data_IF_282881113994
#
_entry.id   IF_282881113994
#
_cell.length_a   1.000
_cell.length_b   1.000
_cell.length_c   1.000
_cell.angle_alpha   90.00
_cell.angle_beta   90.00
_cell.angle_gamma   90.00
#
_symmetry.space_group_name_H-M   'P 1'
#
loop_
_entity.id
_entity.type
_entity.pdbx_description
1 polymer ?
#
# COMPACT_ATOMS: atom_id res chain seq x y z
N UNK A 1 25.74 7.31 -24.58
CA UNK A 1 24.71 5.90 -24.37
C UNK A 1 24.34 6.41 -23.25
N UNK A 2 22.84 6.36 -23.82
CA UNK A 2 21.68 6.55 -22.60
C UNK A 2 21.67 5.34 -21.35
N UNK A 3 22.34 5.92 -20.53
CA UNK A 3 22.37 4.87 -19.27
C UNK A 3 20.71 4.06 -19.23
N UNK A 4 21.18 2.83 -19.07
CA UNK A 4 20.10 1.94 -18.45
C UNK A 4 19.16 2.08 -17.46
N UNK A 5 18.08 2.29 -17.64
CA UNK A 5 17.21 2.78 -16.67
C UNK A 5 17.09 1.73 -15.80
N UNK A 6 17.85 1.79 -13.99
CA UNK A 6 17.30 0.68 -13.58
C UNK A 6 16.16 0.28 -12.93
N UNK A 7 15.88 -1.19 -13.20
CA UNK A 7 14.49 -1.61 -13.00
C UNK A 7 14.26 -1.68 -11.14
N UNK A 8 12.76 -0.53 -11.30
CA UNK A 8 12.44 -0.69 -9.77
C UNK A 8 10.82 -1.71 -9.89
N UNK A 9 10.54 -1.35 -8.64
CA UNK A 9 9.36 -2.42 -8.58
C UNK A 9 8.50 -1.63 -9.21
N UNK A 10 8.06 -0.43 -9.62
CA UNK A 10 7.42 -0.02 -10.23
C UNK A 10 7.51 -0.24 -11.93
N UNK A 11 8.45 -0.16 -12.20
CA UNK A 11 8.82 -0.99 -13.42
C UNK A 11 8.56 -2.65 -13.70
N UNK A 12 9.07 -3.08 -12.83
CA UNK A 12 8.85 -4.02 -12.99
C UNK A 12 7.15 -4.77 -12.95
N UNK A 13 6.41 -4.00 -12.11
CA UNK A 13 4.87 -4.15 -12.32
C UNK A 13 4.32 -3.51 -13.32
N UNK A 14 4.45 -2.90 -13.91
CA UNK A 14 3.94 -2.44 -15.18
C UNK A 14 4.09 -3.16 -16.14
N UNK A 15 5.43 -3.62 -16.39
CA UNK A 15 6.01 -4.77 -17.25
C UNK A 15 4.70 -6.30 -17.83
N UNK A 16 4.83 -6.77 -16.01
CA UNK A 16 3.65 -7.63 -16.09
C UNK A 16 2.54 -7.72 -16.16
N UNK A 17 2.15 -5.98 -15.99
CA UNK A 17 0.54 -5.56 -16.17
C UNK A 17 0.32 -5.64 -17.83
N UNK A 18 1.44 -4.93 -18.15
CA UNK A 18 1.26 -4.99 -19.76
C UNK A 18 1.40 -6.27 -20.37
N UNK A 19 1.84 -7.26 -19.95
CA UNK A 19 2.35 -8.82 -19.98
C UNK A 19 0.58 -9.52 -20.49
N UNK A 20 -0.10 -9.28 -18.97
CA UNK A 20 -1.57 -9.45 -18.46
C UNK A 20 -2.16 -9.30 -18.99
N UNK A 21 -2.58 -7.79 -19.94
CA UNK A 21 -3.01 -7.21 -20.89
C UNK A 21 -3.15 -7.97 -22.46
N UNK A 22 -1.46 -7.92 -22.67
CA UNK A 22 -1.64 -8.76 -24.01
C UNK A 22 -2.34 -10.24 -23.83
N UNK A 23 -2.00 -10.73 -22.92
CA UNK A 23 -2.58 -12.54 -22.39
C UNK A 23 -3.91 -12.25 -22.52
N UNK A 24 -4.90 -11.50 -21.90
CA UNK A 24 -6.22 -10.83 -21.54
C UNK A 24 -6.60 -10.75 -22.98
N UNK A 25 -6.57 -9.86 -23.62
CA UNK A 25 -7.14 -9.31 -24.92
C UNK A 25 -7.73 -7.82 -24.65
N UNK A 26 -9.02 -8.69 -24.23
CA UNK A 26 -10.25 -7.69 -23.64
C UNK A 26 -10.27 -8.37 -22.16
N UNK A 27 -11.42 -7.25 -21.23
CA UNK A 27 -11.85 -7.93 -19.67
C UNK A 27 -10.89 -8.23 -18.94
N UNK A 28 -9.43 -8.01 -18.99
CA UNK A 28 -8.49 -8.17 -17.44
C UNK A 28 -8.83 -8.18 -16.11
N UNK A 29 -9.50 -9.02 -15.52
CA UNK A 29 -10.21 -8.53 -14.36
C UNK A 29 -9.41 -7.34 -13.57
N UNK A 30 -9.92 -6.64 -13.09
CA UNK A 30 -9.73 -5.74 -11.62
C UNK A 30 -8.37 -6.71 -10.33
N UNK A 31 -9.16 -7.90 -9.86
CA UNK A 31 -8.06 -8.64 -9.50
C UNK A 31 -7.10 -9.11 -9.93
N UNK A 32 -5.99 -8.68 -9.87
CA UNK A 32 -5.00 -9.95 -11.04
C UNK A 32 -4.73 -11.28 -10.55
N UNK A 33 -4.76 -12.04 -11.66
CA UNK A 33 -4.47 -13.55 -11.16
C UNK A 33 -2.93 -13.78 -11.03
N UNK A 34 -2.49 -14.18 -10.00
CA UNK A 34 -0.97 -14.47 -9.33
C UNK A 34 -0.53 -15.69 -10.37
N UNK A 35 -1.34 -16.60 -10.36
CA UNK A 35 -1.21 -17.74 -11.01
C UNK A 35 -0.99 -17.78 -12.30
N UNK A 36 -1.50 -16.70 -13.19
CA UNK A 36 -1.01 -16.54 -14.44
C UNK A 36 0.32 -15.76 -14.35
N UNK A 37 0.39 -14.74 -13.63
CA UNK A 37 1.74 -14.14 -13.64
C UNK A 37 2.73 -15.10 -13.28
N UNK A 38 2.52 -16.06 -12.09
CA UNK A 38 3.46 -16.99 -11.74
C UNK A 38 3.90 -17.80 -13.31
N UNK A 39 3.19 -18.21 -13.74
CA UNK A 39 3.35 -19.59 -15.10
C UNK A 39 3.61 -18.48 -16.43
N UNK A 40 3.81 -16.85 -16.32
CA UNK A 40 4.07 -16.26 -17.83
C UNK A 40 5.72 -16.24 -17.40
N UNK A 41 5.99 -16.15 -16.48
CA UNK A 41 7.21 -15.60 -15.90
C UNK A 41 8.38 -16.53 -16.58
N UNK A 42 8.81 -18.07 -16.60
CA UNK A 42 9.38 -18.66 -17.44
C UNK A 42 9.64 -17.90 -18.69
N UNK A 43 8.62 -17.68 -19.24
CA UNK A 43 8.54 -17.66 -20.75
C UNK A 43 9.02 -15.90 -21.23
N UNK A 44 9.44 -14.79 -20.72
CA UNK A 44 9.48 -13.55 -20.02
C UNK A 44 11.01 -13.41 -20.07
N UNK A 45 11.43 -12.31 -20.04
CA UNK A 45 12.71 -11.54 -20.01
C UNK A 45 13.24 -11.86 -18.52
N UNK A 46 12.21 -11.66 -17.64
CA UNK A 46 12.39 -12.00 -16.27
C UNK A 46 12.64 -12.95 -15.79
N UNK A 47 12.25 -14.34 -16.53
CA UNK A 47 12.43 -15.58 -16.36
C UNK A 47 13.69 -16.76 -16.65
N UNK A 48 14.70 -15.69 -17.25
CA UNK A 48 15.59 -15.91 -18.05
C UNK A 48 16.79 -17.17 -17.25
N UNK A 49 16.53 -18.50 -17.61
CA UNK A 49 17.03 -19.77 -17.10
C UNK A 49 16.10 -20.42 -16.20
N UNK A 50 15.49 -20.07 -16.06
CA UNK A 50 14.16 -20.31 -15.32
C UNK A 50 13.40 -21.04 -16.31
N UNK A 51 13.00 -22.79 -15.37
CA UNK A 51 12.03 -23.29 -16.38
C UNK A 51 10.62 -23.56 -15.65
N UNK A 52 10.56 -23.38 -14.06
CA UNK A 52 9.41 -23.38 -13.64
C UNK A 52 9.35 -22.63 -12.03
N UNK A 53 8.44 -21.74 -11.70
CA UNK A 53 8.16 -21.31 -10.68
C UNK A 53 7.14 -22.31 -10.26
N UNK A 54 7.27 -23.53 -8.94
CA UNK A 54 6.32 -24.37 -8.29
C UNK A 54 5.25 -23.44 -7.96
N UNK A 55 3.67 -24.20 -7.74
CA UNK A 55 2.56 -23.46 -7.60
C UNK A 55 3.03 -22.78 -6.13
N UNK A 56 2.41 -22.34 -5.28
CA UNK A 56 2.59 -21.69 -3.69
C UNK A 56 2.48 -22.87 -2.93
N UNK A 57 3.19 -22.62 -2.26
CA UNK A 57 2.57 -23.74 -1.02
C UNK A 57 2.41 -22.95 0.65
N UNK A 58 1.44 -23.65 0.96
CA UNK A 58 0.88 -22.91 2.55
C UNK A 58 2.11 -23.36 3.62
N UNK A 59 2.70 -23.01 4.34
CA UNK A 59 3.02 -23.32 5.74
C UNK A 59 2.35 -22.37 6.90
N UNK A 60 1.94 -23.34 7.80
CA UNK A 60 1.25 -22.83 9.32
C UNK A 60 2.41 -22.44 9.91
N UNK A 61 2.90 -21.55 10.35
CA UNK A 61 3.92 -20.98 11.35
C UNK A 61 4.06 -19.45 11.94
N UNK A 62 3.94 -19.41 13.47
CA UNK A 62 3.14 -18.33 13.96
C UNK A 62 4.22 -16.76 13.10
N UNK A 63 5.59 -17.14 13.21
CA UNK A 63 6.74 -16.37 13.01
C UNK A 63 6.63 -16.35 11.29
N UNK A 64 6.53 -17.09 10.53
CA UNK A 64 7.00 -17.45 9.19
C UNK A 64 5.76 -16.31 8.41
N UNK A 65 5.88 -15.62 7.25
CA UNK A 65 5.14 -14.64 6.29
C UNK A 65 5.29 -15.02 5.11
N UNK A 66 6.59 -15.32 4.83
CA UNK A 66 6.93 -15.70 2.99
C UNK A 66 8.32 -15.64 2.77
N UNK A 67 8.38 -16.72 1.63
CA UNK A 67 9.71 -17.69 1.22
C UNK A 67 9.46 -17.73 -0.35
N UNK A 68 10.57 -16.99 -1.26
CA UNK A 68 11.06 -17.33 -2.30
C UNK A 68 12.74 -18.68 -2.18
N UNK A 69 13.12 -19.60 -2.77
CA UNK A 69 13.84 -20.19 -2.78
C UNK A 69 14.07 -21.27 -4.09
N UNK A 70 14.94 -21.00 -4.54
CA UNK A 70 15.64 -22.09 -5.87
C UNK A 70 15.56 -23.25 -5.22
N UNK A 71 15.06 -24.29 -5.85
CA UNK A 71 15.31 -25.80 -6.20
C UNK A 71 16.82 -25.86 -5.79
N UNK A 72 16.95 -26.84 -4.82
CA UNK A 72 18.43 -27.16 -4.26
C UNK A 72 19.39 -28.27 -5.41
N UNK A 73 18.31 -29.10 -6.14
CA UNK A 73 18.66 -29.96 -6.69
C UNK A 73 18.30 -29.62 -8.53
N UNK A 74 17.48 -28.58 -8.83
CA UNK A 74 17.29 -28.01 -10.26
C UNK A 74 17.69 -26.52 -10.10
N UNK A 75 18.01 -25.78 -10.33
CA UNK A 75 18.39 -24.61 -10.46
C UNK A 75 18.18 -23.60 -11.25
N UNK A 76 16.99 -24.42 -12.24
CA UNK A 76 15.94 -23.94 -13.08
C UNK A 76 13.99 -23.71 -12.51
N UNK A 77 14.48 -24.23 -11.02
CA UNK A 77 13.16 -24.29 -10.65
C UNK A 77 13.43 -23.47 -9.24
N UNK A 78 12.08 -22.88 -9.28
CA UNK A 78 11.97 -21.68 -7.93
C UNK A 78 10.67 -22.65 -7.40
N UNK A 79 10.69 -22.23 -5.66
CA UNK A 79 9.33 -22.47 -5.27
C UNK A 79 8.96 -20.76 -4.34
N UNK A 80 7.81 -21.07 -3.90
CA UNK A 80 7.08 -19.87 -3.14
C UNK A 80 6.46 -20.94 -2.09
N UNK A 81 6.89 -20.03 -0.54
CA UNK A 81 5.76 -20.49 0.21
C UNK A 81 5.07 -19.19 0.99
N UNK A 82 3.97 -19.32 1.59
CA UNK A 82 3.35 -18.04 2.09
C UNK A 82 2.65 -18.87 3.33
N UNK A 83 2.00 -17.81 4.63
CA UNK A 83 1.80 -18.33 5.79
C UNK A 83 0.10 -18.75 5.81
N UNK A 84 -0.15 -19.83 5.61
CA UNK A 84 -1.43 -20.39 5.36
C UNK A 84 -2.28 -19.30 7.14
N UNK A 85 -2.55 -19.37 7.54
CA UNK A 85 -2.93 -18.65 8.99
C UNK A 85 -3.70 -17.05 8.48
N UNK A 86 -2.48 -16.42 7.45
CA UNK A 86 -3.04 -14.75 7.48
C UNK A 86 -4.37 -14.94 6.53
N UNK A 87 -4.75 -14.10 6.27
CA UNK A 87 -6.39 -13.74 5.61
C UNK A 87 -5.45 -13.80 4.37
N UNK A 88 -6.63 -13.97 3.20
CA UNK A 88 -6.78 -14.03 1.58
C UNK A 88 -5.67 -13.05 0.99
N UNK A 89 -6.17 -11.64 1.51
CA UNK A 89 -5.69 -11.10 1.06
C UNK A 89 -4.09 -10.28 1.49
N UNK A 90 -4.17 -10.61 3.07
CA UNK A 90 -2.30 -11.02 3.17
C UNK A 90 -1.26 -11.95 2.41
N UNK A 91 -2.24 -13.54 2.01
CA UNK A 91 -1.64 -14.41 1.55
C UNK A 91 -1.47 -14.23 0.43
N UNK A 92 -2.12 -13.25 -0.38
CA UNK A 92 -1.76 -12.36 -1.84
C UNK A 92 -0.97 -11.43 -2.27
N UNK A 93 -1.44 -10.50 -1.04
CA UNK A 93 0.34 -10.01 -1.03
C UNK A 93 1.73 -10.53 -1.00
N UNK A 94 1.88 -11.27 0.01
CA UNK A 94 2.68 -12.02 0.06
C UNK A 94 3.32 -12.76 -1.19
N UNK A 95 2.72 -13.98 -1.64
CA UNK A 95 2.52 -14.50 -3.08
C UNK A 95 3.08 -13.31 -3.97
N UNK A 96 2.48 -12.13 -4.17
CA UNK A 96 3.52 -11.01 -5.05
C UNK A 96 4.53 -10.44 -4.88
N UNK A 97 5.01 -10.51 -3.26
CA UNK A 97 5.90 -9.67 -3.15
C UNK A 97 6.87 -10.77 -2.95
N UNK A 98 7.00 -12.18 -3.31
CA UNK A 98 8.09 -13.00 -3.49
C UNK A 98 8.15 -12.86 -4.85
N UNK A 99 7.07 -12.97 -5.87
CA UNK A 99 7.14 -12.88 -7.29
C UNK A 99 8.27 -11.63 -7.22
N UNK A 100 7.92 -10.37 -6.95
CA UNK A 100 8.60 -8.87 -6.48
C UNK A 100 10.34 -9.77 -6.31
N UNK A 101 10.32 -10.47 -5.16
CA UNK A 101 11.94 -11.18 -5.36
C UNK A 101 12.91 -11.50 -6.17
N UNK A 102 11.87 -12.36 -7.08
CA UNK A 102 12.13 -12.91 -8.12
C UNK A 102 12.45 -12.70 -9.42
N UNK A 103 11.54 -11.55 -9.43
CA UNK A 103 11.79 -11.14 -10.95
C UNK A 103 12.96 -9.78 -10.52
N UNK A 104 13.20 -9.34 -9.30
CA UNK A 104 14.44 -8.21 -8.99
C UNK A 104 15.64 -8.67 -8.46
N UNK A 105 15.19 -9.53 -7.60
CA UNK A 105 16.49 -9.93 -6.70
C UNK A 105 16.76 -11.73 -6.94
N UNK A 106 16.46 -12.24 -7.92
CA UNK A 106 16.88 -14.20 -7.65
C UNK A 106 18.54 -14.11 -7.79
N UNK A 107 18.96 -13.54 -9.16
CA UNK A 107 20.66 -13.06 -9.07
C UNK A 107 21.20 -12.61 -7.99
N UNK A 108 21.16 -12.13 -6.84
CA UNK A 108 21.31 -11.51 -5.77
C UNK A 108 21.95 -12.35 -4.47
N UNK A 109 20.49 -13.53 -4.44
CA UNK A 109 20.78 -14.45 -3.59
C UNK A 109 19.72 -16.14 -3.45
N UNK A 110 20.21 -16.97 -3.29
CA UNK A 110 19.26 -18.14 -3.49
C UNK A 110 17.68 -18.53 -2.83
N UNK A 111 17.83 -17.62 -1.70
CA UNK A 111 16.33 -17.71 -0.92
C UNK A 111 16.31 -16.50 -0.04
N UNK A 112 15.06 -15.77 -0.01
CA UNK A 112 14.53 -15.03 0.76
C UNK A 112 13.54 -15.40 1.50
N UNK A 113 13.96 -15.10 2.97
CA UNK A 113 13.13 -15.44 4.13
C UNK A 113 12.49 -14.46 4.82
N UNK A 114 11.20 -14.07 4.39
CA UNK A 114 10.64 -12.91 5.00
C UNK A 114 9.79 -13.54 6.36
N UNK A 115 10.98 -13.09 7.42
CA UNK A 115 10.36 -12.95 8.59
C UNK A 115 9.55 -11.72 9.62
N UNK A 116 9.12 -11.95 10.50
CA UNK A 116 7.82 -10.74 11.17
C UNK A 116 9.42 -10.18 11.64
N UNK A 117 10.57 -10.59 11.58
CA UNK A 117 11.85 -10.26 12.65
C UNK A 117 13.04 -9.69 11.91
N UNK A 118 13.12 -10.08 10.25
CA UNK A 118 14.37 -9.92 9.70
C UNK A 118 14.27 -8.00 9.27
N UNK A 119 13.52 -7.62 9.05
CA UNK A 119 13.56 -6.30 8.87
C UNK A 119 14.21 -5.22 9.76
N UNK A 120 14.82 -5.68 11.13
CA UNK A 120 15.17 -5.16 11.87
C UNK A 120 17.21 -5.20 11.92
N UNK A 121 17.55 -6.17 11.18
CA UNK A 121 18.95 -6.03 11.29
C UNK A 121 19.95 -5.38 10.54
N UNK A 122 19.19 -3.84 10.27
CA UNK A 122 19.72 -2.54 9.86
C UNK A 122 21.15 -2.60 8.71
N UNK A 123 20.88 -3.45 7.56
CA UNK A 123 22.19 -3.55 6.57
C UNK A 123 21.04 -3.05 5.75
N UNK A 124 21.09 -1.84 5.31
CA UNK A 124 20.54 -0.82 3.79
C UNK A 124 20.59 -1.43 2.91
N UNK A 125 21.29 -2.43 2.58
CA UNK A 125 20.71 -3.09 1.26
C UNK A 125 19.30 -3.91 1.35
N UNK A 126 19.48 -4.58 2.44
CA UNK A 126 18.53 -5.61 2.69
C UNK A 126 16.91 -4.43 2.94
N UNK A 127 16.73 -3.92 3.57
CA UNK A 127 15.89 -2.80 3.51
C UNK A 127 15.29 -1.91 2.22
N UNK A 128 16.51 -1.92 1.13
CA UNK A 128 15.81 -1.78 -0.42
C UNK A 128 15.46 -2.50 -1.09
N UNK A 129 16.26 -3.74 -0.74
CA UNK A 129 15.26 -4.77 -1.33
C UNK A 129 13.71 -5.24 -1.29
N UNK A 130 13.68 -5.26 -0.30
CA UNK A 130 12.50 -5.80 0.66
C UNK A 130 11.21 -4.72 0.37
N UNK A 131 11.81 -3.02 0.01
CA UNK A 131 10.88 -1.98 -0.48
C UNK A 131 10.63 -2.32 -1.45
N UNK A 132 11.32 -2.62 -2.48
CA UNK A 132 11.41 -2.51 -4.25
C UNK A 132 9.96 -4.08 -3.96
N UNK A 133 10.01 -4.86 -3.43
CA UNK A 133 9.43 -6.46 -3.29
C UNK A 133 8.00 -5.82 -2.88
N UNK A 134 7.76 -4.74 -2.14
CA UNK A 134 6.43 -4.18 -1.58
C UNK A 134 6.44 -3.14 -2.67
N UNK A 135 6.90 -2.42 -3.15
CA UNK A 135 6.50 -2.19 -4.30
C UNK A 135 6.08 -2.44 -5.26
N UNK A 136 6.73 -3.35 -5.83
CA UNK A 136 6.36 -4.10 -6.79
C UNK A 136 4.96 -4.97 -6.73
N UNK A 137 4.60 -5.26 -5.12
CA UNK A 137 3.56 -6.08 -5.30
C UNK A 137 2.50 -5.25 -4.83
N UNK A 138 2.24 -4.05 -4.26
CA UNK A 138 1.04 -3.03 -4.29
C UNK A 138 1.20 -2.74 -5.54
N UNK A 139 2.20 -2.12 -6.64
CA UNK A 139 1.90 -1.91 -7.90
C UNK A 139 1.05 -3.14 -8.83
N UNK A 140 1.57 -4.14 -8.16
CA UNK A 140 0.70 -5.16 -9.15
C UNK A 140 -0.88 -5.35 -8.73
N UNK A 141 -0.94 -5.64 -7.01
CA UNK A 141 -2.21 -5.91 -6.98
C UNK A 141 -3.51 -4.65 -6.88
N UNK A 142 -2.58 -3.35 -6.73
CA UNK A 142 -3.68 -2.16 -7.05
C UNK A 142 -3.09 -1.68 -8.34
N UNK A 143 -3.54 -1.32 -9.40
CA UNK A 143 -2.80 -0.66 -10.59
C UNK A 143 -3.26 0.59 -10.45
N UNK A 144 -2.73 1.42 -10.82
CA UNK A 144 -2.76 2.78 -10.50
C UNK A 144 -3.57 3.48 -11.43
N UNK A 145 -3.80 3.01 -12.65
CA UNK A 145 -4.82 3.30 -13.62
C UNK A 145 -6.11 2.84 -13.25
N UNK A 146 -6.30 1.47 -12.97
CA UNK A 146 -7.27 1.55 -13.22
C UNK A 146 -8.12 1.87 -11.44
N UNK A 147 -7.15 1.62 -10.46
CA UNK A 147 -7.46 2.47 -8.72
C UNK A 147 -7.95 3.93 -9.74
N UNK A 148 -7.35 4.66 -10.12
CA UNK A 148 -7.51 6.33 -10.83
C UNK A 148 -9.29 5.74 -11.67
N UNK A 149 -9.75 5.15 -12.61
CA UNK A 149 -10.83 5.23 -13.11
C UNK A 149 -12.17 4.98 -11.88
N UNK A 150 -11.56 3.66 -10.88
CA UNK A 150 -12.40 3.33 -10.33
C UNK A 150 -12.75 4.51 -9.24
N UNK A 151 -12.36 5.95 -8.87
CA UNK A 151 -12.14 6.63 -8.02
C UNK A 151 -12.69 8.23 -8.79
N UNK A 152 -12.47 7.96 -10.05
CA UNK A 152 -12.47 9.33 -10.85
C UNK A 152 -14.11 9.24 -11.06
N UNK A 153 -14.81 8.32 -11.00
CA UNK A 153 -16.28 8.27 -11.49
C UNK A 153 -17.17 8.14 -10.44
N UNK A 154 -17.10 8.76 -9.43
CA UNK A 154 -17.88 8.53 -8.08
C UNK A 154 -17.66 9.35 -6.93
N UNK A 155 -18.88 9.63 -6.12
CA UNK A 155 -18.36 9.96 -4.62
C UNK A 155 -17.38 9.08 -3.43
N UNK A 156 -16.77 9.78 -3.14
CA UNK A 156 -16.07 9.07 -1.79
C UNK A 156 -16.19 8.43 -0.60
N UNK A 157 -16.68 7.90 -0.40
CA UNK A 157 -16.86 7.56 1.50
C UNK A 157 -16.67 6.06 1.23
N UNK A 158 -16.06 5.23 2.58
CA UNK A 158 -16.15 4.33 2.84
C UNK A 158 -16.30 3.28 2.86
N UNK A 159 -17.44 2.94 1.81
CA UNK A 159 -18.23 2.36 1.83
C UNK A 159 -17.79 1.66 -0.01
N UNK A 160 -17.56 3.00 -0.60
CA UNK A 160 -16.71 2.89 -1.93
C UNK A 160 -15.55 1.86 -2.01
N UNK A 161 -14.83 2.93 -0.89
CA UNK A 161 -12.88 2.16 -0.76
C UNK A 161 -13.53 0.68 -0.28
N UNK A 162 -14.23 0.62 0.41
CA UNK A 162 -14.45 -1.03 0.77
C UNK A 162 -14.79 -1.85 -0.60
N UNK A 163 -16.19 -1.44 -1.56
CA UNK A 163 -15.93 -1.75 -2.42
C UNK A 163 -15.00 -2.10 -3.77
N UNK A 164 -14.08 -1.33 -3.61
CA UNK A 164 -12.87 -1.39 -4.69
C UNK A 164 -11.59 -2.29 -4.23
N UNK A 165 -11.75 -2.21 -2.42
CA UNK A 165 -10.78 -3.26 -2.23
C UNK A 165 -10.99 -4.36 -2.03
N UNK A 166 -12.77 -4.90 -2.10
CA UNK A 166 -12.96 -6.12 -2.40
C UNK A 166 -13.07 -6.99 -3.62
N UNK A 167 -13.09 -5.80 -5.04
CA UNK A 167 -12.45 -5.98 -6.82
C UNK A 167 -11.18 -6.04 -6.64
N UNK A 168 -10.32 -5.51 -5.88
CA UNK A 168 -9.33 -5.98 -5.85
C UNK A 168 -8.71 -7.05 -4.77
N UNK A 169 -9.27 -7.27 -4.44
CA UNK A 169 -8.78 -8.26 -3.36
C UNK A 169 -7.66 -7.93 -2.36
N UNK A 170 -7.63 -7.03 -1.56
CA UNK A 170 -6.66 -6.17 -1.02
C UNK A 170 -7.21 -5.83 0.37
N UNK A 171 -6.53 -5.38 1.39
CA UNK A 171 -7.30 -4.91 2.77
C UNK A 171 -7.87 -3.81 2.67
N UNK A 172 -8.64 -3.62 2.95
CA UNK A 172 -9.34 -1.70 3.35
C UNK A 172 -8.38 -0.87 3.54
N UNK A 173 -7.50 -1.11 4.36
CA UNK A 173 -6.45 -0.44 4.64
C UNK A 173 -5.39 -0.02 3.57
N UNK A 174 -5.12 -1.02 2.87
CA UNK A 174 -4.01 -1.09 2.23
C UNK A 174 -4.36 0.04 0.64
N UNK A 175 -5.63 -0.22 0.86
CA UNK A 175 -6.54 0.41 -0.29
C UNK A 175 -6.66 1.51 0.07
N UNK A 176 -6.99 2.08 1.63
CA UNK A 176 -7.25 3.24 1.88
C UNK A 176 -5.61 3.99 1.30
N UNK A 177 -4.96 3.39 2.02
CA UNK A 177 -3.36 3.62 1.86
C UNK A 177 -3.08 4.44 0.66
N UNK A 178 -3.29 3.43 -0.68
CA UNK A 178 -2.99 3.46 -2.04
C UNK A 178 -4.33 4.69 -2.53
N UNK A 179 -5.68 5.12 -2.36
CA UNK A 179 -6.41 5.97 -2.55
C UNK A 179 -5.63 6.86 -2.34
N UNK A 180 -5.08 7.72 -1.30
CA UNK A 180 -3.83 8.80 -0.93
C UNK A 180 -3.33 8.95 -1.68
N UNK A 181 -2.46 8.16 -2.77
CA UNK A 181 -1.52 8.10 -3.66
C UNK A 181 -2.00 9.22 -4.81
N UNK A 182 -3.09 8.22 -5.26
CA UNK A 182 -3.51 8.02 -6.71
C UNK A 182 -4.89 9.60 -6.68
N UNK A 183 -5.75 9.69 -5.59
CA UNK A 183 -6.67 10.61 -5.57
C UNK A 183 -6.41 11.81 -6.12
N UNK A 184 -6.79 12.60 -6.31
CA UNK A 184 -6.91 14.39 -7.02
C UNK A 184 -7.53 15.11 -5.69
N UNK A 185 -8.38 14.79 -4.83
CA UNK A 185 -8.94 15.21 -3.91
C UNK A 185 -8.15 15.62 -3.32
N UNK A 186 -8.25 16.89 -2.03
CA UNK A 186 -7.57 16.90 -0.88
C UNK A 186 -7.82 16.18 0.27
N UNK A 187 -6.86 14.75 0.58
CA UNK A 187 -7.21 13.72 1.44
C UNK A 187 -5.98 13.35 1.71
N UNK A 188 -6.43 13.15 3.68
CA UNK A 188 -5.35 12.63 5.00
C UNK A 188 -6.56 11.86 5.17
N UNK A 189 -4.96 10.78 5.67
CA UNK A 189 -5.53 9.44 6.00
C UNK A 189 -4.81 9.71 7.62
N UNK A 190 -5.15 9.42 8.35
CA UNK A 190 -4.73 9.04 9.60
C UNK A 190 -4.86 7.66 10.41
N UNK A 191 -3.67 7.15 10.88
CA UNK A 191 -4.08 5.49 11.66
C UNK A 191 -3.73 6.09 12.92
N UNK A 192 -4.30 5.40 14.02
CA UNK A 192 -4.52 5.15 15.39
C UNK A 192 -4.21 3.99 16.04
N UNK A 193 -3.34 3.73 16.82
CA UNK A 193 -3.28 2.54 17.43
C UNK A 193 -2.88 2.66 18.91
N UNK A 194 -3.52 2.35 19.75
CA UNK A 194 -3.42 2.23 21.39
C UNK A 194 -4.07 4.09 21.80
N UNK A 195 -5.10 4.68 20.81
CA UNK A 195 -5.04 5.88 21.15
C UNK A 195 -4.22 7.31 20.69
N UNK A 196 -3.09 6.39 19.96
CA UNK A 196 -2.15 7.50 19.38
C UNK A 196 -1.96 7.37 18.12
N UNK A 197 -1.60 8.71 17.09
CA UNK A 197 -1.14 8.32 16.08
C UNK A 197 -0.02 7.80 15.96
N UNK A 198 -0.34 7.05 15.40
CA UNK A 198 1.48 6.15 14.34
C UNK A 198 1.59 6.41 13.02
N UNK A 199 0.72 6.62 11.97
CA UNK A 199 0.73 7.11 10.95
C UNK A 199 0.42 8.24 10.09
N UNK A 200 0.37 9.01 9.37
CA UNK A 200 -0.32 10.03 8.57
C UNK A 200 0.21 10.26 6.93
N UNK A 201 -0.48 9.86 6.12
CA UNK A 201 -0.63 10.05 4.72
C UNK A 201 -1.53 11.29 4.19
N UNK A 202 -0.77 11.68 3.33
CA UNK A 202 -1.67 13.42 2.52
C UNK A 202 -1.35 12.96 1.49
N UNK A 203 -2.62 13.30 0.42
CA UNK A 203 -2.62 13.26 -0.87
C UNK A 203 -1.66 14.42 -1.23
N UNK A 204 -1.36 14.16 -2.60
CA UNK A 204 -0.44 15.48 -3.38
C UNK A 204 -1.17 16.43 -3.47
N UNK A 205 -2.37 17.00 -3.76
CA UNK A 205 -3.03 18.04 -3.68
C UNK A 205 -3.09 18.30 -1.54
N UNK A 206 -3.41 17.80 -1.18
CA UNK A 206 -3.36 17.87 0.25
C UNK A 206 -1.56 18.82 0.74
N UNK A 207 -0.59 18.06 -0.17
CA UNK A 207 0.68 18.15 0.01
C UNK A 207 0.95 19.46 -1.08
N UNK A 208 -0.11 19.59 -1.58
CA UNK A 208 0.01 21.23 -2.27
C UNK A 208 -0.18 22.47 -2.01
N UNK A 209 -1.36 22.32 -0.56
CA UNK A 209 -2.14 23.19 -0.24
C UNK A 209 -1.89 23.46 1.31
N UNK A 210 -1.00 22.63 1.98
CA UNK A 210 -0.41 22.94 3.20
C UNK A 210 -1.25 22.40 4.44
N UNK A 211 -2.00 21.42 3.82
CA UNK A 211 -3.23 20.65 4.91
C UNK A 211 -2.34 19.84 5.49
N UNK A 212 -2.17 19.67 6.86
CA UNK A 212 -1.79 19.11 8.15
C UNK A 212 -2.55 19.13 9.19
N UNK A 213 -2.92 17.95 9.21
CA UNK A 213 -2.99 18.02 10.87
C UNK A 213 -2.83 18.64 12.09
N UNK A 214 -3.45 19.22 12.96
CA UNK A 214 -3.26 20.05 14.20
C UNK A 214 -2.38 18.79 14.71
N UNK A 215 -1.35 19.68 15.52
CA UNK A 215 -0.34 18.49 16.70
C UNK A 215 -0.53 19.24 17.80
N UNK A 216 -1.10 17.99 19.19
CA UNK A 216 -1.22 18.96 20.33
C UNK A 216 -0.28 18.10 21.31
N UNK A 217 0.19 17.08 20.82
CA UNK A 217 1.78 16.57 21.85
C UNK A 217 1.92 15.34 20.92
N UNK A 218 2.94 15.45 21.69
CA UNK A 218 3.75 13.71 21.61
C UNK A 218 3.90 12.56 22.37
N UNK A 219 3.31 11.02 22.51
CA UNK A 219 2.73 11.46 20.83
C UNK A 219 1.38 11.97 20.68
N UNK A 220 0.60 12.24 19.86
CA UNK A 220 -0.34 12.52 19.58
C UNK A 220 -1.79 11.87 19.49
N UNK A 221 -2.78 12.43 20.53
CA UNK A 221 -4.38 11.52 20.31
C UNK A 221 -5.16 12.15 19.74
N UNK A 222 -6.22 11.64 19.62
CA UNK A 222 -7.21 12.41 18.87
C UNK A 222 -7.82 13.43 18.87
N UNK A 223 -7.82 14.70 17.93
CA UNK A 223 -8.23 15.89 18.30
C UNK A 223 -10.10 16.10 19.28
N UNK A 224 -9.99 16.77 20.76
CA UNK A 224 -11.34 16.84 21.12
C UNK A 224 -12.35 17.64 20.00
N UNK A 225 -13.57 16.58 19.97
CA UNK A 225 -14.83 16.64 18.93
C UNK A 225 -14.65 16.37 17.37
N UNK A 226 -13.21 15.75 17.56
CA UNK A 226 -13.73 14.64 16.25
C UNK A 226 -14.39 13.20 16.10
N UNK A 227 -14.51 12.67 15.29
CA UNK A 227 -14.98 11.23 15.32
C UNK A 227 -14.23 10.44 15.83
N UNK A 228 -12.71 10.77 15.33
CA UNK A 228 -11.61 9.98 15.65
C UNK A 228 -11.74 10.10 17.82
N UNK A 229 -11.78 10.91 18.28
CA UNK A 229 -11.83 10.85 19.50
C UNK A 229 -13.19 10.67 20.29
N UNK A 230 -14.22 10.62 19.23
CA UNK A 230 -15.76 9.84 19.95
C UNK A 230 -15.82 8.26 20.15
N UNK A 231 -15.73 7.82 21.60
CA UNK A 231 -15.44 6.39 21.65
C UNK A 231 -17.05 6.47 21.59
N UNK A 232 -17.60 6.91 21.68
CA UNK A 232 -19.37 6.24 21.31
C UNK A 232 -19.75 5.91 20.05
N UNK A 233 -19.16 6.46 19.34
CA UNK A 233 -19.00 6.14 17.63
C UNK A 233 -18.21 5.01 17.24
N UNK A 234 -18.38 3.74 16.70
CA UNK A 234 -17.33 2.69 16.34
C UNK A 234 -16.74 2.90 15.23
N UNK A 235 -18.36 3.60 14.11
CA UNK A 235 -17.75 3.59 12.57
C UNK A 235 -19.09 4.99 12.16
N UNK A 236 -18.26 5.35 11.09
CA UNK A 236 -18.72 6.23 10.35
C UNK A 236 -18.35 6.60 9.25
N UNK A 237 -19.12 5.44 8.39
CA UNK A 237 -18.54 5.08 7.09
C UNK A 237 -19.34 6.62 6.22
N UNK A 238 -20.49 6.56 6.03
CA UNK A 238 -21.02 8.10 5.14
C UNK A 238 -20.13 9.10 5.22
N UNK A 239 -19.51 9.02 6.55
CA UNK A 239 -18.80 10.42 6.85
C UNK A 239 -19.59 11.66 7.26
N UNK A 240 -19.16 12.78 8.33
CA UNK A 240 -19.60 13.69 8.87
C UNK A 240 -19.08 15.18 8.47
N UNK A 241 -19.86 16.27 7.73
CA UNK A 241 -19.49 17.43 7.79
C UNK A 241 -18.80 18.16 8.95
N UNK A 242 -17.94 19.03 8.95
CA UNK A 242 -17.28 19.86 9.99
C UNK A 242 -16.27 20.50 9.39
N UNK A 243 -15.95 21.56 10.07
CA UNK A 243 -14.97 22.44 9.77
C UNK A 243 -13.56 22.44 10.00
N UNK A 244 -12.62 22.70 8.55
CA UNK A 244 -11.70 22.17 8.34
C UNK A 244 -10.65 22.10 9.36
N UNK A 245 -10.63 23.58 10.02
CA UNK A 245 -9.81 24.80 11.14
C UNK A 245 -9.76 23.24 12.58
N UNK A 246 -10.66 22.32 12.66
CA UNK A 246 -10.45 21.47 14.08
C UNK A 246 -9.44 20.93 13.46
N UNK A 247 -9.67 19.69 12.62
CA UNK A 247 -8.08 19.22 11.81
C UNK A 247 -7.27 19.92 11.39
N UNK A 248 -7.19 20.93 10.65
CA UNK A 248 -5.98 21.77 9.61
C UNK A 248 -6.03 23.28 10.68
N UNK A 249 -5.70 23.43 11.13
CA UNK A 249 -5.18 24.94 12.23
C UNK A 249 -5.08 26.12 11.15
N UNK A 250 -4.36 25.95 9.76
CA UNK A 250 -4.22 27.03 8.84
C UNK A 250 -5.27 26.91 7.85
N UNK A 251 -6.27 26.15 7.53
CA UNK A 251 -7.82 26.35 6.85
C UNK A 251 -8.12 27.44 7.06
N UNK A 252 -9.18 28.39 6.73
CA UNK A 252 -9.75 29.16 6.59
C UNK A 252 -11.39 28.50 7.11
N UNK A 253 -11.69 29.73 8.07
CA UNK A 253 -13.00 28.80 8.84
C UNK A 253 -14.26 28.72 8.69
N UNK A 254 -14.54 29.03 7.26
CA UNK A 254 -15.11 28.42 6.78
C UNK A 254 -14.66 27.30 5.37
N UNK A 255 -13.92 26.91 5.38
CA UNK A 255 -13.68 25.66 4.96
C UNK A 255 -14.12 24.65 5.17
N UNK A 256 -14.58 23.37 5.12
CA UNK A 256 -15.16 22.22 5.14
C UNK A 256 -14.57 20.97 5.27
N UNK A 257 -14.71 20.03 5.65
CA UNK A 257 -14.30 18.61 5.84
C UNK A 257 -15.09 17.79 5.32
N UNK A 258 -14.92 16.42 5.10
CA UNK A 258 -15.62 15.24 5.79
C UNK A 258 -15.04 14.35 6.73
N UNK A 259 -15.00 14.20 7.24
CA UNK A 259 -14.64 13.15 8.30
C UNK A 259 -15.35 11.67 8.34
N UNK A 260 -14.34 10.42 8.05
CA UNK A 260 -14.84 9.13 7.92
C UNK A 260 -14.36 8.27 8.92
N UNK A 261 -14.65 7.48 9.67
CA UNK A 261 -13.99 6.62 10.78
C UNK A 261 -14.10 5.03 10.43
N UNK A 262 -12.89 4.73 10.56
CA UNK A 262 -13.46 3.17 10.53
C UNK A 262 -12.26 2.33 11.95
N UNK A 263 -13.20 1.67 12.69
CA UNK A 263 -12.46 0.80 13.87
C UNK A 263 -12.38 -0.50 13.53
N UNK A 264 -11.42 -0.82 14.22
CA UNK A 264 -11.24 -2.20 14.38
C UNK A 264 -10.88 -2.97 16.04
N UNK A 265 -11.86 -3.44 16.36
CA UNK A 265 -12.10 -3.73 17.57
C UNK A 265 -11.83 -4.65 18.21
N UNK A 266 -10.30 -5.70 17.37
CA UNK A 266 -10.01 -6.54 18.33
C UNK A 266 -7.96 -5.35 18.78
N UNK A 267 -8.42 -4.41 18.74
CA UNK A 267 -6.80 -3.66 18.71
C UNK A 267 -6.80 -2.31 19.02
N UNK A 268 -8.03 -1.88 19.37
CA UNK A 268 -7.90 -0.58 19.58
C UNK A 268 -7.48 0.50 18.27
N UNK A 269 -7.60 0.19 17.71
CA UNK A 269 -7.12 0.76 16.06
C UNK A 269 -8.48 1.31 15.29
N UNK A 270 -7.75 2.41 14.99
CA UNK A 270 -9.32 3.61 14.25
C UNK A 270 -7.97 3.84 13.08
N UNK A 271 -8.88 4.11 11.55
CA UNK A 271 -8.27 4.69 10.33
C UNK A 271 -9.47 5.83 10.13
N UNK A 272 -9.01 6.95 10.34
CA UNK A 272 -9.80 8.01 9.66
C UNK A 272 -8.83 8.57 8.45
N UNK A 273 -10.33 9.08 7.78
CA UNK A 273 -10.20 9.47 6.50
C UNK A 273 -10.91 11.22 6.42
N UNK A 274 -9.90 11.67 6.02
CA UNK A 274 -10.48 13.73 5.58
C UNK A 274 -10.51 13.49 4.34
N UNK A 275 -11.53 13.92 3.38
CA UNK A 275 -11.94 14.94 2.82
C UNK A 275 -12.13 16.28 2.26
N UNK A 276 -11.38 17.17 2.45
CA UNK A 276 -11.22 18.42 2.49
C UNK A 276 -11.64 19.01 1.00
N UNK A 277 -12.24 20.30 1.17
CA UNK A 277 -12.99 21.23 0.03
C UNK A 277 -11.33 21.43 -0.24
N UNK A 278 -11.83 21.69 -1.66
CA UNK A 278 -10.74 22.54 -2.96
C UNK A 278 -9.99 23.39 -2.51
N UNK A 279 -8.79 23.73 -2.54
CA UNK A 279 -8.25 25.33 -2.25
C UNK A 279 -7.14 25.16 -3.22
N UNK A 280 -6.56 26.45 -3.95
CA UNK A 280 -5.43 26.87 -4.54
C UNK A 280 -4.33 26.14 -4.01
N UNK A 281 -3.34 25.92 -4.90
CA UNK A 281 -1.98 25.30 -4.07
C UNK A 281 -1.31 26.92 -3.94
N UNK A 282 -0.37 26.96 -2.56
CA UNK A 282 0.22 27.83 -2.40
C UNK A 282 1.81 28.39 -3.44
N UNK A 283 1.60 28.98 -4.37
CA UNK A 283 2.28 29.18 -5.15
C UNK A 283 3.88 29.54 -5.17
N UNK A 284 3.72 30.59 -3.83
CA UNK A 284 5.24 31.24 -3.44
C UNK A 284 6.02 29.84 -2.41
N UNK A 285 5.78 28.75 -2.46
CA UNK A 285 6.27 27.66 -1.81
C UNK A 285 6.69 26.32 -2.88
N UNK A 286 7.84 25.92 -2.45
CA UNK A 286 8.77 24.95 -3.34
C UNK A 286 8.62 23.59 -2.21
N UNK A 287 8.18 24.00 -1.36
CA UNK A 287 9.05 23.41 -0.19
C UNK A 287 8.51 21.14 -0.04
N UNK A 288 7.39 21.39 -1.12
CA UNK A 288 6.70 20.72 -1.28
C UNK A 288 7.32 18.95 -2.20
N UNK A 289 8.53 19.84 -2.95
CA UNK A 289 9.56 18.84 -3.64
C UNK A 289 10.45 18.20 -2.93
N UNK A 290 10.86 18.54 -1.54
CA UNK A 290 11.50 17.98 -0.49
C UNK A 290 10.58 16.99 0.38
N UNK A 291 9.55 17.15 0.59
CA UNK A 291 8.90 15.91 1.37
C UNK A 291 8.11 14.90 0.46
N UNK A 292 8.87 15.02 -1.27
CA UNK A 292 8.65 13.96 -1.59
C UNK A 292 9.78 12.85 -1.33
N UNK A 293 10.94 12.89 -0.64
CA UNK A 293 11.67 12.20 -0.43
C UNK A 293 11.33 11.07 0.93
N UNK A 294 10.76 11.49 1.48
CA UNK A 294 10.41 10.48 3.15
C UNK A 294 8.73 10.13 2.94
N UNK A 295 8.46 9.61 2.52
CA UNK A 295 6.76 9.46 2.19
C UNK A 295 6.48 8.67 3.77
N UNK A 296 5.73 8.77 4.24
CA UNK A 296 5.40 7.73 5.34
C UNK A 296 4.60 6.19 5.11
N UNK A 297 4.12 6.30 3.90
CA UNK A 297 4.02 5.33 2.95
C UNK A 297 5.50 4.21 2.63
N UNK A 298 6.33 4.90 2.99
CA UNK A 298 7.91 4.23 2.57
C UNK A 298 7.70 3.55 3.83
N UNK A 299 7.79 4.62 5.09
CA UNK A 299 8.06 3.56 6.27
C UNK A 299 7.38 2.60 6.91
N UNK A 300 5.28 2.54 6.59
CA UNK A 300 4.75 1.46 7.03
C UNK A 300 5.20 0.31 5.74
N UNK A 301 5.69 0.67 4.43
CA UNK A 301 6.16 -0.32 3.87
C UNK A 301 7.57 -1.08 4.05
N UNK A 302 8.85 0.02 4.43
CA UNK A 302 10.16 -0.60 4.85
C UNK A 302 9.94 -1.30 6.09
N UNK A 303 8.87 -0.80 6.85
CA UNK A 303 9.28 -1.64 8.23
C UNK A 303 8.25 -2.79 8.43
N UNK A 304 7.99 -3.61 7.46
CA UNK A 304 7.67 -4.56 6.94
C UNK A 304 6.65 -5.31 8.16
N UNK A 305 5.79 -4.19 8.64
CA UNK A 305 4.56 -3.85 9.36
C UNK A 305 3.36 -3.37 8.35
N UNK A 306 3.18 -3.91 7.56
CA UNK A 306 1.76 -4.22 6.92
C UNK A 306 0.76 -4.75 7.80
N UNK A 307 -0.66 -4.13 7.43
CA UNK A 307 -1.36 -4.88 8.33
C UNK A 307 -1.41 -5.69 9.07
N UNK A 308 -0.89 -6.21 10.66
CA UNK A 308 -0.91 -6.76 11.07
C UNK A 308 -1.77 -6.92 12.07
N UNK A 309 -2.84 -8.29 12.03
CA UNK A 309 -4.08 -8.17 12.88
C UNK A 309 -4.65 -7.20 13.03
#
# INVERSE_FOLDING_TARGET
MSAAQALTGSIASSHVIKWLRAWYSEGMPDAIDLEIVRQMLPSTPYGTGVREIKSPVEINGDAFEGMLARDPDDHAVWGIAYNGKARRERQRFTIAHELGHFILHRSHQQSFNCDSQSVHTGIDGLRQIEREADEFAGNLLMPGDLLREWISNQRIDLHVLSAIAKRFQVSFEALCIRFIKFTKQRAILVYWDNGFVKYEWRSNSAVRTRARIRRNGDPQEPLPGTLAADTSIEHEWDGIEMSAAIWCPEEAAHMKLWEFKHSYGARDRILTLLLLENAEPRSWDRSWQDEESFDSFDQFVSNGQLPVR
#
